data_IF_732210239324
#
_entry.id   IF_732210239324
#
_cell.length_a   1.000
_cell.length_b   1.000
_cell.length_c   1.000
_cell.angle_alpha   90.00
_cell.angle_beta   90.00
_cell.angle_gamma   90.00
#
_symmetry.space_group_name_H-M   'P 1'
#
loop_
_entity.id
_entity.type
_entity.pdbx_description
1 polymer ?
#
# COMPACT_ATOMS: atom_id res chain seq x y z
N UNK A 1 -1.16 -13.01 0.16
CA UNK A 1 -2.04 -12.32 0.50
C UNK A 1 -1.73 -11.56 1.52
N UNK A 2 -1.66 -10.39 1.84
CA UNK A 2 -1.75 -9.55 3.37
C UNK A 2 -2.82 -8.52 3.23
N UNK A 3 -3.48 -9.24 4.25
CA UNK A 3 -4.93 -8.32 4.69
C UNK A 3 -4.38 -7.48 6.15
N UNK A 4 -4.52 -6.06 6.14
CA UNK A 4 -3.96 -5.11 6.93
C UNK A 4 -5.79 -4.30 7.63
N UNK A 5 -6.22 -4.76 6.92
CA UNK A 5 -8.27 -3.72 7.14
C UNK A 5 -8.10 -3.60 8.63
N UNK A 6 -8.63 -2.44 8.73
CA UNK A 6 -8.90 -1.85 10.62
C UNK A 6 -7.66 -1.52 11.66
N UNK A 7 -6.08 -1.15 10.98
CA UNK A 7 -5.11 -1.38 12.25
C UNK A 7 -5.25 0.01 12.48
N UNK A 8 -5.37 1.34 11.44
CA UNK A 8 -5.54 2.70 12.19
C UNK A 8 -4.14 2.80 11.70
N UNK A 9 -3.76 2.43 10.78
CA UNK A 9 -1.95 2.71 10.26
C UNK A 9 -1.69 4.35 10.09
N UNK A 10 -2.60 5.01 9.52
CA UNK A 10 -2.56 6.33 8.92
C UNK A 10 -1.52 6.50 7.56
N UNK A 11 -1.26 7.30 7.34
CA UNK A 11 -0.32 8.17 6.02
C UNK A 11 0.79 7.58 6.22
N UNK A 12 1.76 7.45 7.59
CA UNK A 12 2.91 7.30 8.29
C UNK A 12 3.22 5.75 8.27
N UNK A 13 2.31 4.56 8.53
CA UNK A 13 3.01 3.20 8.33
C UNK A 13 2.40 2.67 7.02
N UNK A 14 1.50 3.60 6.00
CA UNK A 14 1.65 3.00 4.72
C UNK A 14 2.39 3.17 3.77
N UNK A 15 3.07 4.48 4.21
CA UNK A 15 4.59 5.05 3.70
C UNK A 15 5.80 3.73 3.93
N UNK A 16 5.72 3.23 5.16
CA UNK A 16 6.41 1.94 5.23
C UNK A 16 6.24 0.72 4.28
N UNK A 17 4.88 0.62 4.01
CA UNK A 17 4.81 -0.36 3.28
C UNK A 17 4.72 -0.26 2.10
N UNK A 18 4.49 0.81 1.31
CA UNK A 18 5.17 1.25 -0.12
C UNK A 18 6.53 0.85 -0.20
N UNK A 19 7.34 1.40 1.09
CA UNK A 19 9.18 1.07 0.83
C UNK A 19 9.38 -0.28 0.45
N UNK A 20 8.46 -1.16 1.29
CA UNK A 20 8.89 -1.96 1.28
C UNK A 20 8.25 -3.18 0.16
N UNK A 21 7.26 -2.89 -0.70
CA UNK A 21 6.54 -3.16 -1.93
C UNK A 21 7.69 -2.30 -3.36
N UNK A 22 8.30 -1.49 -3.08
CA UNK A 22 8.90 -1.17 -3.93
C UNK A 22 10.40 -1.93 -3.97
N UNK A 23 10.69 -2.19 -2.63
CA UNK A 23 12.15 -2.28 -2.34
C UNK A 23 12.65 -4.54 -3.20
N UNK A 24 13.63 -4.07 -3.88
CA UNK A 24 14.37 -5.36 -4.58
C UNK A 24 14.30 -6.55 -4.04
N UNK A 25 14.67 -6.66 -2.59
CA UNK A 25 14.63 -8.15 -1.76
C UNK A 25 13.16 -7.84 -1.70
N UNK A 26 12.16 -7.70 -1.17
CA UNK A 26 10.63 -7.64 -0.93
C UNK A 26 10.72 -7.98 -2.77
N UNK A 27 10.15 -7.44 -3.96
CA UNK A 27 9.91 -8.27 -5.42
C UNK A 27 10.66 -9.66 -5.71
N UNK A 28 11.78 -9.84 -5.06
CA UNK A 28 12.57 -11.00 -5.55
C UNK A 28 11.80 -12.38 -4.29
N UNK A 29 11.89 -11.98 -3.54
CA UNK A 29 11.36 -13.09 -2.45
C UNK A 29 10.34 -13.23 -1.83
N UNK A 30 9.27 -12.15 -1.96
CA UNK A 30 8.10 -12.43 -1.19
C UNK A 30 6.94 -12.45 -2.77
N UNK A 31 5.84 -13.63 -2.44
CA UNK A 31 5.07 -14.16 -3.56
C UNK A 31 3.75 -12.79 -3.29
N UNK A 32 4.23 -12.01 -2.26
CA UNK A 32 2.52 -11.09 -2.21
C UNK A 32 1.86 -10.57 -3.63
N UNK A 33 0.97 -11.04 -4.03
CA UNK A 33 0.21 -10.63 -4.80
C UNK A 33 -1.37 -9.61 -4.71
N UNK A 34 -1.57 -9.64 -3.41
CA UNK A 34 -2.54 -9.04 -3.14
C UNK A 34 -2.20 -8.21 -1.52
N UNK A 35 -2.81 -6.66 -1.50
CA UNK A 35 -2.81 -6.18 -0.06
C UNK A 35 -3.93 -5.66 -0.09
N UNK A 36 -4.54 -5.85 0.59
CA UNK A 36 -5.69 -5.17 1.56
C UNK A 36 -5.26 -4.29 2.94
N UNK A 37 -5.67 -3.30 2.55
CA UNK A 37 -5.56 -1.69 3.51
C UNK A 37 -6.65 -0.65 3.55
N UNK A 38 -7.87 -1.32 3.63
CA UNK A 38 -9.32 -1.16 3.55
C UNK A 38 -9.69 -0.24 5.14
N UNK A 39 -9.84 0.93 5.53
CA UNK A 39 -10.02 1.57 6.54
C UNK A 39 -9.25 1.48 7.51
N UNK A 40 -7.77 2.43 6.90
CA UNK A 40 -6.65 2.52 7.82
C UNK A 40 -6.64 3.88 8.02
N UNK A 41 -7.18 4.85 7.87
CA UNK A 41 -7.37 6.36 7.89
C UNK A 41 -5.92 6.85 7.06
N UNK A 42 -5.83 6.36 5.75
CA UNK A 42 -4.51 6.70 4.40
C UNK A 42 -5.69 8.06 4.23
N UNK A 43 -4.59 9.22 3.67
CA UNK A 43 -5.12 9.99 3.25
C UNK A 43 -4.37 10.15 1.70
N UNK A 44 -4.68 11.42 0.85
CA UNK A 44 -3.96 11.69 -0.28
C UNK A 44 -3.02 11.80 -0.28
N UNK A 45 -2.47 12.17 0.86
CA UNK A 45 -0.70 12.81 1.51
C UNK A 45 0.30 11.56 0.84
N UNK A 46 -0.01 10.40 0.63
CA UNK A 46 0.59 8.98 0.21
C UNK A 46 1.00 8.29 -1.05
N UNK A 47 -0.18 9.27 -1.82
CA UNK A 47 -0.60 8.87 -2.48
C UNK A 47 1.19 9.00 -3.59
N UNK A 48 1.48 9.57 -4.08
CA UNK A 48 3.13 9.73 -5.12
C UNK A 48 3.79 8.59 -3.98
N UNK A 49 3.46 7.79 -2.72
CA UNK A 49 4.35 6.68 -2.23
C UNK A 49 3.99 5.16 -2.97
N UNK A 50 2.12 5.42 -2.99
CA UNK A 50 1.57 4.41 -3.35
C UNK A 50 2.06 4.45 -5.48
N UNK A 51 1.86 5.12 -6.03
CA UNK A 51 2.35 5.48 -7.11
C UNK A 51 3.75 4.65 -7.80
N UNK A 52 4.85 5.74 -7.11
CA UNK A 52 6.04 4.21 -6.91
C UNK A 52 6.23 3.69 -6.72
N UNK A 53 5.18 2.63 -4.99
CA UNK A 53 5.31 1.45 -4.62
C UNK A 53 4.67 0.49 -6.45
N UNK A 54 3.78 0.93 -6.96
CA UNK A 54 3.16 0.05 -7.78
C UNK A 54 3.89 0.38 -9.04
N UNK A 55 4.35 1.29 -9.68
CA UNK A 55 5.32 1.45 -10.65
C UNK A 55 6.58 0.02 -10.71
N UNK A 56 7.15 0.49 -9.62
CA UNK A 56 8.25 -0.84 -9.15
C UNK A 56 7.92 -2.54 -8.68
N UNK A 57 6.57 -2.35 -8.50
CA UNK A 57 6.14 -3.79 -7.75
C UNK A 57 5.25 -4.59 -9.26
N UNK A 58 5.61 -4.74 -10.00
CA UNK A 58 4.57 -5.82 -11.50
C UNK A 58 4.31 -7.33 -10.57
N UNK A 59 4.59 -7.40 -8.97
CA UNK A 59 3.76 -8.51 -8.81
C UNK A 59 2.68 -8.25 -7.87
N UNK A 60 2.49 -7.22 -7.56
CA UNK A 60 0.92 -6.66 -7.05
C UNK A 60 0.04 -6.54 -7.65
N UNK A 61 -0.92 -8.05 -7.89
CA UNK A 61 -2.23 -7.76 -8.82
C UNK A 61 -3.53 -7.26 -8.30
N UNK A 62 -3.67 -7.39 -6.79
CA UNK A 62 -5.15 -6.89 -6.32
C UNK A 62 -4.69 -5.75 -5.19
N UNK A 63 -5.26 -4.74 -5.27
CA UNK A 63 -4.70 -3.57 -3.90
C UNK A 63 -6.35 -3.22 -4.27
N UNK A 64 -6.59 -2.96 -2.64
CA UNK A 64 -7.76 -2.71 -1.99
C UNK A 64 -7.51 -1.34 -0.81
N UNK A 65 -7.42 -0.21 -1.24
CA UNK A 65 -7.75 1.36 -0.21
C UNK A 65 -8.79 1.55 -0.36
N UNK A 66 -10.12 0.81 -0.32
CA UNK A 66 -11.38 1.56 0.03
C UNK A 66 -11.53 1.84 1.44
N UNK A 67 -12.62 2.66 1.72
CA UNK A 67 -12.91 3.29 2.81
C UNK A 67 -11.65 4.24 3.66
N UNK A 68 -10.56 4.74 3.02
CA UNK A 68 -9.85 5.72 3.41
C UNK A 68 -9.98 7.15 2.89
N UNK A 69 -9.75 8.16 3.63
CA UNK A 69 -9.77 9.43 2.83
C UNK A 69 -8.71 10.18 2.16
N UNK A 70 -9.47 9.36 1.04
CA UNK A 70 -8.53 9.60 -0.13
C UNK A 70 -8.70 10.89 -1.09
N UNK A 71 -9.39 11.73 -0.67
CA UNK A 71 -10.07 13.45 -1.62
C UNK A 71 -8.99 13.81 -1.42
N UNK A 72 -8.96 14.54 -2.70
CA UNK A 72 -8.20 15.35 -3.05
C UNK A 72 -8.93 16.73 -2.64
N UNK A 73 -8.95 17.51 -1.71
CA UNK A 73 -9.97 18.84 -1.21
C UNK A 73 -9.25 19.76 -2.58
#
# INVERSE_FOLDING_TARGET
MLDLRHNRLGDEGFRHICDALKHPDTIARSSLSALVMWNNGITSASMDCLAHALKNNPKLETLNIGKNALSVD
#
